data_IF_373245599215
#
_entry.id   IF_373245599215
#
_cell.length_a   1.000
_cell.length_b   1.000
_cell.length_c   1.000
_cell.angle_alpha   90.00
_cell.angle_beta   90.00
_cell.angle_gamma   90.00
#
_symmetry.space_group_name_H-M   'P 1'
#
loop_
_entity.id
_entity.type
_entity.pdbx_description
1 polymer ?
#
# COMPACT_ATOMS: atom_id res chain seq x y z
N UNK A 1 0.91 -23.57 13.27
CA UNK A 1 1.27 -23.98 11.69
C UNK A 1 2.44 -22.79 11.37
N UNK A 2 3.03 -23.55 10.77
CA UNK A 2 4.09 -22.68 10.02
C UNK A 2 3.78 -22.16 8.68
N UNK A 3 3.79 -20.78 8.92
CA UNK A 3 3.03 -19.93 7.43
C UNK A 3 4.63 -19.97 6.53
N UNK A 4 4.23 -19.99 5.29
CA UNK A 4 5.20 -20.69 4.37
C UNK A 4 5.45 -18.81 3.46
N UNK A 5 5.60 -18.04 3.33
CA UNK A 5 5.17 -16.78 2.52
C UNK A 5 6.45 -16.67 1.45
N UNK A 6 5.51 -16.72 0.72
CA UNK A 6 5.89 -16.73 -0.94
C UNK A 6 6.56 -15.07 -1.12
N UNK A 7 7.79 -15.35 -1.70
CA UNK A 7 8.31 -13.78 -2.18
C UNK A 7 7.54 -12.86 -3.35
N UNK A 8 7.57 -11.48 -2.82
CA UNK A 8 5.80 -10.53 -3.99
C UNK A 8 7.21 -10.78 -5.31
N UNK A 9 6.45 -10.74 -6.31
CA UNK A 9 6.48 -11.15 -7.51
C UNK A 9 6.79 -9.95 -8.56
N UNK A 10 8.17 -9.21 -8.64
CA UNK A 10 7.90 -8.11 -9.67
C UNK A 10 7.30 -8.25 -11.14
N UNK A 11 5.86 -7.67 -11.60
CA UNK A 11 5.40 -7.10 -12.85
C UNK A 11 4.49 -8.57 -12.88
N UNK A 12 4.25 -9.43 -11.99
CA UNK A 12 3.15 -10.65 -12.37
C UNK A 12 1.81 -9.82 -10.96
N UNK A 13 1.14 -9.35 -11.07
CA UNK A 13 0.17 -9.05 -9.84
C UNK A 13 -0.96 -8.43 -10.33
N UNK A 14 -1.72 -9.28 -9.63
CA UNK A 14 -3.42 -9.20 -10.22
C UNK A 14 -3.65 -7.79 -9.84
N UNK A 15 -3.97 -7.81 -8.68
CA UNK A 15 -4.35 -6.81 -7.38
C UNK A 15 -3.12 -6.50 -6.36
N UNK A 16 -2.75 -4.65 -6.40
CA UNK A 16 -2.50 -4.34 -5.39
C UNK A 16 -3.39 -3.70 -4.82
N UNK A 17 -3.28 -3.52 -3.22
CA UNK A 17 -4.15 -3.42 -1.94
C UNK A 17 -3.36 -2.27 -1.35
N UNK A 18 -3.22 -0.89 -1.42
CA UNK A 18 -2.48 -0.26 -0.82
C UNK A 18 -3.06 0.29 0.32
N UNK A 19 -2.70 -0.40 1.60
CA UNK A 19 -3.86 0.01 2.99
C UNK A 19 -2.90 0.91 3.57
N UNK A 20 -3.45 2.02 4.29
CA UNK A 20 -2.66 2.76 5.22
C UNK A 20 -1.60 2.17 6.58
N UNK A 21 -2.65 1.57 7.48
CA UNK A 21 -2.52 1.20 8.91
C UNK A 21 -2.41 -0.08 8.76
N UNK A 22 -2.26 -0.78 9.66
CA UNK A 22 -1.86 -2.54 10.06
C UNK A 22 -3.08 -3.26 9.98
N UNK A 23 -4.62 -2.98 9.91
CA UNK A 23 -5.66 -2.80 10.23
C UNK A 23 -6.61 -2.85 9.27
N UNK A 24 -6.09 -1.85 8.37
CA UNK A 24 -7.19 -1.25 7.48
C UNK A 24 -7.63 -2.06 6.29
N UNK A 25 -6.67 -3.13 6.22
CA UNK A 25 -7.03 -4.28 5.37
C UNK A 25 -7.94 -5.22 5.61
N UNK A 26 -8.36 -5.25 7.18
CA UNK A 26 -9.51 -6.27 7.33
C UNK A 26 -10.46 -5.56 7.83
N UNK A 27 -10.64 -4.05 8.16
CA UNK A 27 -11.99 -3.36 8.23
C UNK A 27 -12.18 -2.99 7.36
N UNK A 28 -11.63 -2.49 6.36
CA UNK A 28 -12.62 -1.98 4.93
C UNK A 28 -12.12 -3.10 3.80
N UNK A 29 -11.19 -3.62 3.65
CA UNK A 29 -10.77 -4.74 2.61
C UNK A 29 -11.31 -6.01 2.82
N UNK A 30 -12.14 -6.27 4.09
CA UNK A 30 -12.11 -8.11 4.30
C UNK A 30 -13.12 -8.68 3.19
N UNK A 31 -14.12 -7.83 2.94
CA UNK A 31 -14.55 -8.48 1.94
C UNK A 31 -13.41 -9.00 0.44
N UNK A 32 -12.75 -8.26 0.27
CA UNK A 32 -12.16 -8.04 -1.37
C UNK A 32 -11.00 -9.27 -1.00
N UNK A 33 -10.05 -9.38 -0.04
CA UNK A 33 -9.04 -9.94 -0.12
C UNK A 33 -9.76 -11.63 0.27
N UNK A 34 -10.62 -11.88 1.18
CA UNK A 34 -10.76 -13.54 1.12
C UNK A 34 -11.26 -14.06 -0.35
N UNK A 35 -12.31 -12.93 -0.82
CA UNK A 35 -13.12 -13.47 -2.21
C UNK A 35 -11.52 -13.40 -3.22
N UNK A 36 -10.93 -12.71 -3.55
CA UNK A 36 -10.11 -12.59 -4.34
C UNK A 36 -9.07 -13.66 -4.22
N UNK A 37 -8.05 -13.24 -3.00
CA UNK A 37 -6.76 -14.59 -2.93
C UNK A 37 -7.30 -15.79 -2.13
N UNK A 38 -8.19 -16.34 -1.60
CA UNK A 38 -9.01 -17.31 -0.97
C UNK A 38 -9.87 -18.13 -1.89
N UNK A 39 -10.62 -17.52 -2.70
CA UNK A 39 -11.54 -18.56 -3.75
C UNK A 39 -11.59 -18.40 -4.85
N UNK A 40 -10.82 -17.05 -5.22
CA UNK A 40 -10.35 -16.90 -6.77
C UNK A 40 -9.09 -17.43 -7.15
N UNK A 41 -7.69 -17.26 -6.33
CA UNK A 41 -6.81 -17.57 -6.49
C UNK A 41 -5.94 -16.39 -7.28
N UNK A 42 -6.51 -15.09 -6.93
CA UNK A 42 -6.07 -13.96 -7.23
C UNK A 42 -4.13 -13.99 -7.18
N UNK A 43 -3.55 -13.50 -7.64
CA UNK A 43 -2.47 -13.10 -7.10
C UNK A 43 -3.01 -11.42 -6.58
N UNK A 44 -2.48 -11.21 -4.92
CA UNK A 44 -3.01 -10.12 -4.70
C UNK A 44 -1.63 -10.02 -3.39
N UNK A 45 -0.93 -8.73 -4.13
CA UNK A 45 0.00 -7.59 -3.25
C UNK A 45 -0.59 -6.83 -2.00
N UNK A 46 -0.38 -6.78 -0.64
CA UNK A 46 -0.33 -5.52 -0.37
C UNK A 46 0.47 -4.86 0.34
N UNK A 47 0.27 -4.22 -0.05
CA UNK A 47 1.23 -2.31 0.64
C UNK A 47 1.19 -1.84 1.49
N UNK A 48 1.50 -1.99 2.47
CA UNK A 48 1.78 -0.83 3.97
C UNK A 48 2.26 0.36 3.63
N UNK A 49 1.66 1.83 3.77
CA UNK A 49 2.21 2.56 3.73
C UNK A 49 2.70 3.11 5.08
N UNK A 50 2.59 3.10 5.90
CA UNK A 50 2.83 3.21 7.43
C UNK A 50 3.54 2.18 7.78
N UNK A 51 4.59 2.16 8.73
CA UNK A 51 5.85 1.38 9.48
C UNK A 51 5.24 1.02 10.59
N UNK A 52 4.89 -0.36 10.92
CA UNK A 52 4.59 -0.65 11.86
C UNK A 52 5.30 -2.21 12.41
N UNK A 53 6.13 -1.96 11.70
CA UNK A 53 7.45 -2.72 11.95
C UNK A 53 8.29 -2.99 13.60
N UNK A 54 8.29 -1.77 13.46
CA UNK A 54 9.08 -0.75 14.50
C UNK A 54 8.48 -0.67 15.80
N UNK A 55 6.99 -0.95 16.23
CA UNK A 55 6.42 -0.69 17.22
C UNK A 55 6.18 -1.73 17.80
N UNK A 56 6.26 -3.35 17.46
CA UNK A 56 6.44 -4.14 18.11
C UNK A 56 6.25 -5.42 17.09
N UNK A 57 7.22 -6.63 17.52
CA UNK A 57 7.19 -8.02 16.71
C UNK A 57 5.61 -8.48 16.96
N UNK A 58 4.55 -8.57 17.74
CA UNK A 58 3.61 -8.59 17.65
C UNK A 58 2.59 -8.23 16.73
N UNK A 59 2.95 -6.83 16.65
CA UNK A 59 1.82 -5.93 15.57
C UNK A 59 2.18 -6.75 14.05
N UNK A 60 3.98 -6.85 13.45
CA UNK A 60 4.06 -7.28 12.75
C UNK A 60 3.38 -9.00 12.28
N UNK A 61 3.26 -9.64 13.34
CA UNK A 61 2.92 -11.15 13.37
C UNK A 61 0.98 -10.96 13.59
N UNK A 62 0.81 -10.12 13.83
CA UNK A 62 -1.11 -9.92 13.97
C UNK A 62 -1.41 -9.37 12.30
N UNK A 63 -0.51 -8.31 11.41
CA UNK A 63 -0.59 -8.28 10.57
C UNK A 63 -0.22 -9.20 9.24
N UNK A 64 0.69 -10.54 9.88
CA UNK A 64 0.92 -11.27 8.59
C UNK A 64 -0.16 -12.67 8.85
N UNK A 65 -0.76 -12.92 10.49
CA UNK A 65 -1.62 -13.83 10.71
C UNK A 65 -3.12 -13.76 9.96
N UNK A 66 -3.29 -12.04 9.65
CA UNK A 66 -4.71 -11.55 9.37
C UNK A 66 -4.93 -11.93 7.96
N UNK A 67 -3.31 -11.53 7.34
CA UNK A 67 -3.35 -11.63 5.87
C UNK A 67 -3.26 -13.02 5.12
N UNK A 68 -2.75 -13.50 6.23
CA UNK A 68 -2.72 -15.53 5.69
C UNK A 68 -3.72 -16.11 5.88
N UNK A 69 -4.72 -15.94 7.01
CA UNK A 69 -5.95 -16.23 7.14
C UNK A 69 -7.55 -16.02 6.20
N UNK A 70 -6.92 -14.84 5.55
CA UNK A 70 -7.87 -14.00 4.87
C UNK A 70 -7.30 -14.91 2.74
N UNK A 71 -6.18 -15.72 2.95
CA UNK A 71 -5.70 -16.16 1.66
C UNK A 71 -4.81 -15.62 1.33
N UNK A 72 -4.20 -14.16 1.57
CA UNK A 72 -2.70 -13.88 0.57
C UNK A 72 -1.57 -14.63 1.53
N UNK A 73 -0.84 -14.90 0.12
CA UNK A 73 0.22 -15.33 0.12
C UNK A 73 1.62 -15.10 0.15
N UNK A 74 1.34 -13.67 -0.98
CA UNK A 74 2.75 -12.49 -0.98
C UNK A 74 3.33 -12.10 0.49
N UNK A 75 4.22 -11.79 0.75
CA UNK A 75 4.92 -11.15 1.72
C UNK A 75 4.37 -9.81 1.40
N UNK A 76 3.77 -9.27 2.23
CA UNK A 76 3.65 -7.91 2.04
C UNK A 76 4.98 -6.80 2.30
N UNK A 77 4.58 -6.03 1.33
CA UNK A 77 5.77 -4.66 1.57
C UNK A 77 5.43 -3.75 2.59
N UNK A 78 5.78 -3.54 3.43
CA UNK A 78 5.50 -2.29 4.48
C UNK A 78 6.51 -0.58 3.91
N UNK A 79 5.71 0.27 3.82
CA UNK A 79 6.51 0.97 3.77
C UNK A 79 7.45 1.86 4.97
N UNK A 80 7.76 3.17 5.28
CA UNK A 80 8.74 3.50 6.15
C UNK A 80 7.96 4.40 6.82
N UNK A 81 6.56 4.81 6.67
CA UNK A 81 5.77 6.38 6.64
C UNK A 81 5.61 6.24 8.19
N UNK A 82 5.31 7.67 9.09
CA UNK A 82 4.88 7.40 10.73
C UNK A 82 3.06 7.22 10.41
N UNK A 83 2.73 6.31 11.76
CA UNK A 83 1.34 6.47 11.66
C UNK A 83 0.68 7.47 12.51
N UNK A 84 0.33 8.16 11.56
CA UNK A 84 -0.53 9.64 12.13
C UNK A 84 -2.16 10.00 12.73
N UNK A 85 -2.50 10.00 13.85
CA UNK A 85 -3.96 10.40 13.53
C UNK A 85 -4.32 12.12 13.38
N UNK A 86 -4.78 12.04 12.27
CA UNK A 86 -4.90 13.21 11.49
C UNK A 86 -6.30 13.15 10.96
N UNK A 87 -6.92 14.58 10.84
CA UNK A 87 -8.35 14.69 10.11
C UNK A 87 -8.34 15.27 9.02
N UNK A 88 -7.59 15.22 7.95
CA UNK A 88 -7.54 16.05 6.68
C UNK A 88 -6.40 15.72 5.69
N UNK A 89 -5.98 15.47 4.45
CA UNK A 89 -4.87 15.36 4.10
C UNK A 89 -3.90 16.60 4.13
N UNK A 90 -4.73 17.83 4.26
CA UNK A 90 -2.79 18.65 4.79
C UNK A 90 -2.55 18.59 5.97
N UNK A 91 -3.21 18.50 7.00
CA UNK A 91 -2.64 18.02 8.13
C UNK A 91 -1.76 17.12 8.30
N UNK A 92 -1.93 16.07 7.35
CA UNK A 92 -1.24 14.74 7.00
C UNK A 92 0.02 15.02 6.54
N UNK A 93 -0.36 15.98 5.47
CA UNK A 93 0.98 16.61 4.60
C UNK A 93 1.88 17.51 5.56
N UNK A 94 1.18 18.38 6.24
CA UNK A 94 1.81 19.64 7.15
C UNK A 94 2.92 18.56 8.19
N UNK A 95 1.94 17.67 9.12
CA UNK A 95 3.32 16.59 10.04
C UNK A 95 4.21 15.95 9.10
N UNK A 96 4.12 15.70 8.12
CA UNK A 96 5.14 14.87 7.44
C UNK A 96 6.18 16.08 6.93
N UNK A 97 5.46 17.25 6.35
CA UNK A 97 7.19 17.97 5.98
C UNK A 97 7.10 18.69 7.50
N UNK A 98 6.96 18.68 8.64
CA UNK A 98 7.90 19.15 9.91
C UNK A 98 8.53 17.83 10.25
N UNK A 99 8.23 16.63 9.71
CA UNK A 99 9.54 15.62 9.96
C UNK A 99 10.15 15.64 9.13
N UNK A 100 10.31 15.99 7.66
CA UNK A 100 11.17 16.35 6.66
C UNK A 100 10.94 15.14 5.73
N UNK A 101 9.54 14.50 5.67
CA UNK A 101 9.08 13.90 4.51
C UNK A 101 8.75 14.47 3.61
N UNK A 102 8.87 14.69 2.28
CA UNK A 102 8.37 15.40 1.59
C UNK A 102 6.97 14.95 0.95
N UNK A 103 5.91 15.19 0.48
CA UNK A 103 5.03 14.33 -0.52
C UNK A 103 5.60 13.77 -1.41
N UNK A 104 6.25 14.46 -2.06
CA UNK A 104 6.97 13.85 -3.27
C UNK A 104 7.94 12.41 -3.16
N UNK A 105 8.61 12.24 -1.89
CA UNK A 105 9.23 11.02 -1.50
C UNK A 105 7.99 10.28 -1.41
N UNK A 106 6.80 10.46 -0.82
CA UNK A 106 5.59 9.30 -0.81
C UNK A 106 5.05 8.99 -2.01
N UNK A 107 4.54 10.02 -2.96
CA UNK A 107 4.17 9.59 -3.99
C UNK A 107 5.49 9.14 -5.26
N UNK A 108 6.38 9.14 -5.24
CA UNK A 108 7.90 8.73 -5.48
C UNK A 108 7.41 6.87 -5.13
N UNK A 109 7.08 6.42 -3.81
CA UNK A 109 7.10 5.58 -2.98
C UNK A 109 5.65 4.54 -3.93
N UNK A 110 4.51 5.53 -4.11
CA UNK A 110 3.58 4.91 -4.68
C UNK A 110 3.97 4.35 -6.01
N UNK A 111 4.48 5.29 -6.58
CA UNK A 111 4.34 5.15 -8.57
C UNK A 111 5.84 3.71 -8.37
N UNK A 112 6.70 3.65 -7.33
CA UNK A 112 7.64 2.63 -7.13
C UNK A 112 7.02 1.38 -7.31
N UNK A 113 5.59 1.37 -6.23
CA UNK A 113 5.28 0.09 -6.30
C UNK A 113 3.95 -0.63 -7.20
N UNK A 114 3.59 0.19 -8.14
CA UNK A 114 2.78 0.23 -9.01
C UNK A 114 3.60 -0.19 -10.42
N UNK A 115 4.33 0.28 -10.46
CA UNK A 115 5.61 -0.11 -11.62
C UNK A 115 6.36 -1.61 -11.39
N UNK A 116 6.27 -1.53 -10.44
CA UNK A 116 7.02 -2.78 -9.32
C UNK A 116 6.06 -4.13 -9.80
N UNK A 117 5.33 -4.19 -9.62
CA UNK A 117 3.96 -5.27 -9.60
C UNK A 117 3.44 -5.40 -10.69
N UNK A 118 3.08 -3.77 -11.71
CA UNK A 118 2.27 -3.70 -12.93
C UNK A 118 0.61 -4.46 -12.34
N UNK A 119 0.12 -4.07 -11.35
CA UNK A 119 -1.06 -4.98 -11.51
C UNK A 119 -2.42 -4.64 -12.29
N UNK A 120 -2.78 -5.38 -12.82
CA UNK A 120 -4.30 -5.09 -13.15
C UNK A 120 -5.33 -4.33 -12.54
N UNK A 121 -5.35 -3.95 -11.36
CA UNK A 121 -5.88 -3.18 -10.20
C UNK A 121 -5.47 -3.07 -9.19
N UNK A 122 -5.34 -1.91 -9.22
CA UNK A 122 -4.88 -0.39 -8.19
C UNK A 122 -6.30 -0.22 -6.76
N UNK A 123 -5.89 -1.06 -5.30
CA UNK A 123 -6.75 -0.36 -4.73
C UNK A 123 -6.23 0.22 -3.74
N UNK A 124 -7.07 1.18 -3.19
CA UNK A 124 -6.65 1.76 -2.05
C UNK A 124 -7.58 2.70 -1.24
N UNK A 125 -7.75 3.38 -0.54
CA UNK A 125 -8.59 4.31 0.73
C UNK A 125 -9.40 5.23 -0.13
N UNK A 126 -10.71 5.33 0.37
CA UNK A 126 -11.89 6.76 -0.21
C UNK A 126 -11.08 7.42 0.05
N UNK A 127 -11.63 8.62 -0.97
CA UNK A 127 -10.72 10.42 -1.05
C UNK A 127 -11.49 10.64 0.04
N UNK A 128 -12.59 10.86 0.32
CA UNK A 128 -12.81 11.12 1.78
C UNK A 128 -11.90 10.70 3.22
N UNK A 129 -11.38 9.33 2.75
CA UNK A 129 -11.30 8.75 3.70
C UNK A 129 -12.33 8.33 4.54
N UNK A 130 -12.33 6.77 4.89
CA UNK A 130 -13.18 5.92 5.80
C UNK A 130 -12.97 6.81 7.40
N UNK A 131 -14.49 6.86 7.92
CA UNK A 131 -14.92 8.12 9.18
C UNK A 131 -13.75 8.96 9.12
N UNK A 132 -13.41 9.41 8.13
CA UNK A 132 -12.83 10.90 7.84
C UNK A 132 -11.26 11.34 8.20
N UNK A 133 -10.70 10.11 8.46
CA UNK A 133 -9.17 9.78 8.93
C UNK A 133 -8.24 10.68 7.42
N UNK A 134 -7.37 11.73 7.84
CA UNK A 134 -6.98 12.40 7.44
C UNK A 134 -5.82 11.64 6.27
N UNK A 135 -4.73 10.63 6.67
CA UNK A 135 -3.98 9.59 6.23
C UNK A 135 -4.67 9.37 5.29
N UNK A 136 -5.88 8.45 5.57
CA UNK A 136 -6.21 7.69 4.42
C UNK A 136 -6.85 8.58 3.07
N UNK A 137 -7.44 9.59 3.22
CA UNK A 137 -7.43 10.82 2.57
C UNK A 137 -5.67 10.98 1.93
N UNK A 138 -5.32 11.15 2.52
CA UNK A 138 -3.55 11.64 2.29
C UNK A 138 -3.30 10.48 1.29
N UNK A 139 -3.40 9.43 1.03
CA UNK A 139 -2.40 8.59 0.34
C UNK A 139 -3.27 7.99 -0.79
N UNK A 140 -4.99 8.58 -0.28
CA UNK A 140 -6.01 8.14 -1.34
C UNK A 140 -5.53 9.10 -2.63
N UNK A 141 -5.27 10.35 -2.27
CA UNK A 141 -4.90 11.41 -3.27
C UNK A 141 -3.58 10.78 -3.95
N UNK A 142 -2.74 10.60 -3.10
CA UNK A 142 -1.10 10.36 -3.77
C UNK A 142 -1.73 8.67 -4.88
N UNK A 143 -2.26 7.66 -4.50
CA UNK A 143 -2.37 6.68 -5.60
C UNK A 143 -3.16 7.27 -6.72
N UNK A 144 -4.12 8.34 -6.54
CA UNK A 144 -5.10 8.69 -7.75
C UNK A 144 -4.41 9.44 -8.34
N UNK A 145 -2.99 10.22 -8.05
CA UNK A 145 -1.69 11.27 -8.86
C UNK A 145 -0.46 10.35 -9.52
N UNK A 146 -0.35 9.15 -8.55
CA UNK A 146 0.70 7.73 -9.27
C UNK A 146 -0.05 7.13 -10.36
N UNK A 147 -1.60 6.89 -10.45
CA UNK A 147 -1.67 5.99 -11.54
C UNK A 147 -1.71 6.71 -12.61
N UNK A 148 -1.73 8.42 -12.74
CA UNK A 148 -1.82 9.12 -13.47
C UNK A 148 -0.50 9.42 -14.29
N UNK A 149 0.02 9.14 -13.58
CA UNK A 149 1.69 9.92 -14.04
C UNK A 149 2.77 8.62 -13.72
N UNK A 150 2.28 7.42 -13.58
CA UNK A 150 3.14 5.91 -13.37
C UNK A 150 3.18 5.32 -14.94
N UNK A 151 2.87 5.69 -16.12
CA UNK A 151 2.84 5.83 -17.05
C UNK A 151 4.27 6.68 -17.75
N UNK A 152 4.37 7.35 -17.08
CA UNK A 152 5.59 8.69 -17.78
C UNK A 152 6.89 8.31 -17.01
N UNK A 153 7.97 7.34 -18.05
CA UNK A 153 9.26 7.75 -17.68
C UNK A 153 10.07 8.27 -17.53
N UNK A 154 9.58 10.05 -17.54
CA UNK A 154 10.17 10.92 -16.84
C UNK A 154 9.61 11.33 -15.39
N UNK A 155 9.14 10.94 -14.54
CA UNK A 155 8.16 11.26 -13.31
C UNK A 155 9.19 9.92 -12.92
N UNK A 156 9.91 9.98 -11.76
CA UNK A 156 10.49 9.10 -10.48
C UNK A 156 11.22 8.11 -11.27
N UNK A 157 12.22 8.91 -11.95
CA UNK A 157 13.27 7.79 -13.45
C UNK A 157 13.57 6.68 -12.61
N UNK A 158 14.34 7.05 -11.59
CA UNK A 158 14.72 5.27 -10.99
C UNK A 158 13.95 4.10 -11.08
N UNK A 159 12.73 4.31 -10.71
CA UNK A 159 11.53 3.55 -10.89
C UNK A 159 11.43 2.74 -12.03
N UNK A 160 10.99 3.88 -12.93
CA UNK A 160 11.00 3.50 -14.37
C UNK A 160 12.16 2.71 -14.98
N UNK A 161 13.41 3.08 -14.64
CA UNK A 161 14.46 2.45 -15.19
C UNK A 161 14.11 0.88 -14.10
N UNK A 162 14.41 0.39 -13.28
CA UNK A 162 14.18 -0.53 -12.33
C UNK A 162 12.84 -1.47 -12.93
N UNK A 163 12.16 -1.16 -12.95
CA UNK A 163 10.61 -1.91 -13.23
C UNK A 163 9.78 -1.73 -14.76
N UNK A 164 9.85 -0.63 -15.82
CA UNK A 164 9.54 -0.36 -16.49
C UNK A 164 8.41 0.94 -16.07
N UNK A 165 8.03 1.47 -16.97
CA UNK A 165 6.11 2.23 -16.70
C UNK A 165 5.07 1.27 -16.37
N UNK A 166 4.08 2.06 -15.60
CA UNK A 166 3.23 1.03 -16.07
C UNK A 166 1.70 1.74 -15.97
N UNK A 167 1.02 1.05 -17.06
CA UNK A 167 0.32 1.75 -17.52
C UNK A 167 -0.97 1.23 -17.44
#
# INVERSE_FOLDING_TARGET
SVQIWETPRDGETDIVLFSTHGDDEQLFFAGLLPYYAAERDVQVQVVYLTDHRNLTNVRCHEMLNGLWAVGVRSYPVFGSYPDLLTQSANQTRLLFQGRGISEEEVLGFVVKQLRRFHPLVAVGHDLQGEYGHGQHMFYADLLTRAVQISNDPTQFPESAEAYGVWD
#
